data_IF_795771525334
#
_entry.id   IF_795771525334
#
_cell.length_a   1.000
_cell.length_b   1.000
_cell.length_c   1.000
_cell.angle_alpha   90.00
_cell.angle_beta   90.00
_cell.angle_gamma   90.00
#
_symmetry.space_group_name_H-M   'P 1'
#
loop_
_entity.id
_entity.type
_entity.pdbx_description
1 polymer ?
#
# COMPACT_ATOMS: atom_id res chain seq x y z
N UNK A 1 -2.16 -5.20 19.65
CA UNK A 1 -0.94 -4.59 19.61
C UNK A 1 -1.23 -5.05 18.15
N UNK A 2 -0.20 -4.95 16.83
CA UNK A 2 0.09 -5.32 15.51
C UNK A 2 1.33 -6.00 15.48
N UNK A 3 1.26 -7.40 15.17
CA UNK A 3 2.00 -8.85 15.42
C UNK A 3 2.34 -8.40 13.59
N UNK A 4 3.51 -7.18 13.89
CA UNK A 4 4.11 -6.78 12.59
C UNK A 4 5.03 -8.30 11.63
N UNK A 5 5.39 -9.16 12.56
CA UNK A 5 6.15 -10.11 12.14
C UNK A 5 5.47 -11.53 11.30
N UNK A 6 4.40 -11.43 12.15
CA UNK A 6 3.27 -12.14 11.64
C UNK A 6 2.43 -11.74 10.20
N UNK A 7 2.54 -10.51 9.95
CA UNK A 7 1.82 -10.04 9.18
C UNK A 7 3.09 -9.94 7.74
N UNK A 8 4.19 -9.67 7.74
CA UNK A 8 5.53 -9.41 7.05
C UNK A 8 5.27 -11.16 6.93
N UNK A 9 5.82 -12.35 7.42
CA UNK A 9 5.66 -13.88 7.52
C UNK A 9 4.49 -14.06 5.92
N UNK A 10 3.29 -14.30 6.68
CA UNK A 10 2.15 -14.41 5.73
C UNK A 10 2.27 -13.70 4.29
N UNK A 11 2.31 -11.94 4.18
CA UNK A 11 2.36 -11.31 3.14
C UNK A 11 3.60 -12.20 1.87
N UNK A 12 4.89 -12.41 2.66
CA UNK A 12 5.58 -13.09 1.69
C UNK A 12 5.07 -14.52 1.62
N UNK A 13 4.70 -15.18 2.17
CA UNK A 13 4.02 -16.46 1.81
C UNK A 13 3.12 -16.83 0.70
N UNK A 14 2.43 -15.71 0.73
CA UNK A 14 1.52 -15.25 -0.32
C UNK A 14 1.95 -14.45 -1.69
N UNK A 15 2.82 -13.89 -1.79
CA UNK A 15 3.67 -13.66 -2.66
C UNK A 15 4.41 -14.74 -3.03
N UNK A 16 5.18 -15.04 -2.73
CA UNK A 16 5.57 -16.72 -3.17
C UNK A 16 4.65 -17.32 -3.71
N UNK A 17 3.32 -18.00 -3.22
CA UNK A 17 2.50 -18.61 -3.54
C UNK A 17 1.98 -17.80 -5.19
N UNK A 18 1.21 -16.80 -5.14
CA UNK A 18 1.61 -15.57 -6.00
C UNK A 18 2.28 -16.07 -7.41
N UNK A 19 3.73 -15.53 -7.26
CA UNK A 19 4.75 -15.75 -8.09
C UNK A 19 4.84 -17.04 -8.34
N UNK A 20 4.78 -18.05 -7.61
CA UNK A 20 5.06 -19.64 -8.12
C UNK A 20 3.40 -19.92 -9.31
N UNK A 21 2.40 -19.48 -8.86
CA UNK A 21 0.85 -19.80 -9.45
C UNK A 21 1.44 -19.09 -11.58
N UNK A 22 1.63 -17.80 -11.38
CA UNK A 22 2.08 -16.53 -12.24
C UNK A 22 2.76 -17.24 -13.16
N UNK A 23 4.04 -18.22 -12.00
CA UNK A 23 5.74 -18.86 -13.16
C UNK A 23 4.79 -20.14 -14.11
N UNK A 24 3.89 -20.88 -13.45
CA UNK A 24 3.15 -22.52 -14.10
C UNK A 24 2.27 -21.41 -15.35
N UNK A 25 1.53 -20.47 -14.96
CA UNK A 25 0.54 -19.93 -16.15
C UNK A 25 1.48 -19.42 -17.07
N UNK A 26 3.35 -18.76 -16.88
CA UNK A 26 3.90 -18.06 -18.24
C UNK A 26 3.89 -19.18 -19.26
N UNK A 27 4.83 -20.06 -18.17
CA UNK A 27 5.52 -21.54 -18.87
C UNK A 27 4.18 -22.15 -19.62
N UNK A 28 3.31 -22.77 -18.96
CA UNK A 28 1.90 -23.04 -19.93
C UNK A 28 1.34 -22.16 -21.41
N UNK A 29 1.86 -20.87 -20.95
CA UNK A 29 0.57 -19.98 -22.30
C UNK A 29 1.44 -19.63 -23.25
N UNK A 30 2.90 -20.54 -23.67
CA UNK A 30 3.84 -20.12 -25.03
C UNK A 30 3.54 -18.96 -25.23
N UNK A 31 4.13 -18.02 -24.18
CA UNK A 31 4.61 -16.66 -24.49
C UNK A 31 5.69 -16.39 -25.35
N UNK A 32 5.54 -15.53 -26.63
CA UNK A 32 6.72 -15.15 -26.90
C UNK A 32 7.51 -14.33 -26.48
N UNK A 33 8.41 -14.86 -25.09
CA UNK A 33 9.47 -14.14 -24.36
C UNK A 33 10.20 -13.10 -25.14
N UNK A 34 10.39 -13.46 -26.69
CA UNK A 34 11.64 -12.48 -27.34
C UNK A 34 10.36 -10.81 -27.37
N UNK A 35 8.94 -11.15 -27.50
CA UNK A 35 8.39 -9.35 -27.11
C UNK A 35 8.68 -9.16 -26.06
N UNK A 36 8.76 -9.47 -24.85
CA UNK A 36 8.37 -9.07 -23.20
C UNK A 36 10.08 -8.07 -22.66
N UNK A 37 9.54 -6.72 -22.87
CA UNK A 37 10.47 -6.31 -22.32
C UNK A 37 10.88 -5.84 -20.63
N UNK A 38 10.64 -6.75 -19.88
CA UNK A 38 10.81 -6.53 -18.38
C UNK A 38 11.59 -5.97 -17.74
N UNK A 39 11.61 -5.69 -16.68
CA UNK A 39 12.76 -4.61 -16.37
C UNK A 39 13.80 -5.24 -15.84
N UNK A 40 15.01 -4.47 -16.51
CA UNK A 40 16.21 -5.10 -16.69
C UNK A 40 16.65 -5.56 -15.09
N UNK A 41 17.19 -6.85 -15.04
CA UNK A 41 17.70 -7.16 -14.04
C UNK A 41 19.07 -6.52 -13.51
N UNK A 42 18.89 -5.32 -12.77
CA UNK A 42 20.11 -4.66 -12.66
C UNK A 42 19.78 -4.56 -11.02
N UNK A 43 21.11 -4.87 -10.37
CA UNK A 43 21.13 -5.23 -8.70
C UNK A 43 21.02 -3.34 -8.22
N UNK A 44 21.65 -2.57 -9.62
CA UNK A 44 21.96 -1.53 -9.09
C UNK A 44 20.60 0.02 -9.14
N UNK A 45 19.61 -0.71 -9.51
CA UNK A 45 18.24 -0.34 -8.80
C UNK A 45 17.84 -0.23 -7.61
N UNK A 46 18.67 -1.74 -6.83
CA UNK A 46 18.00 -1.85 -5.25
C UNK A 46 18.87 -0.71 -4.39
N UNK A 47 20.01 -0.68 -4.83
CA UNK A 47 20.48 -0.03 -3.89
C UNK A 47 20.17 0.94 -3.05
N UNK A 48 19.60 1.90 -4.13
CA UNK A 48 18.72 2.91 -3.39
C UNK A 48 17.31 2.90 -2.47
N UNK A 49 16.35 1.74 -2.71
CA UNK A 49 15.27 1.31 -1.89
C UNK A 49 16.50 0.54 -0.27
N UNK A 50 17.28 -0.06 -0.79
CA UNK A 50 17.82 -0.69 0.70
C UNK A 50 18.90 0.37 1.49
N UNK A 51 19.57 1.02 0.97
CA UNK A 51 20.13 2.56 1.99
C UNK A 51 18.60 2.93 2.72
N UNK A 52 17.58 3.44 2.22
CA UNK A 52 16.91 3.66 2.65
C UNK A 52 16.32 2.91 3.14
N UNK A 53 15.97 1.83 3.52
CA UNK A 53 15.17 0.52 4.46
C UNK A 53 16.20 0.77 5.64
N UNK A 54 17.30 1.01 5.31
CA UNK A 54 18.63 0.57 6.56
C UNK A 54 18.44 2.04 7.03
N UNK A 55 18.55 3.05 6.59
CA UNK A 55 18.52 4.28 7.52
C UNK A 55 17.56 4.31 8.45
N UNK A 56 15.94 4.03 7.72
CA UNK A 56 14.63 3.96 8.83
C UNK A 56 15.14 2.43 9.23
N UNK A 57 15.34 1.82 9.49
CA UNK A 57 15.19 0.44 10.32
C UNK A 57 16.30 1.16 11.58
N UNK A 58 17.58 1.60 11.56
CA UNK A 58 18.55 2.25 12.22
C UNK A 58 17.76 3.26 13.03
N UNK A 59 17.48 4.28 12.29
CA UNK A 59 16.78 5.06 13.20
C UNK A 59 15.50 4.69 13.87
N UNK A 60 14.19 4.19 13.54
CA UNK A 60 13.63 3.74 13.94
C UNK A 60 14.09 2.89 15.48
N UNK A 61 15.12 1.92 15.28
CA UNK A 61 15.78 1.39 16.22
C UNK A 61 15.92 2.08 17.73
N UNK A 62 16.63 2.46 17.17
CA UNK A 62 17.41 3.95 17.99
C UNK A 62 16.30 5.28 18.53
N UNK A 63 15.10 5.19 18.04
CA UNK A 63 14.50 6.13 18.12
C UNK A 63 13.12 5.47 18.09
N UNK A 64 12.40 4.61 18.57
CA UNK A 64 11.14 4.29 19.00
C UNK A 64 10.10 5.03 18.38
N UNK A 65 9.88 6.44 19.30
CA UNK A 65 8.76 7.41 19.06
C UNK A 65 8.40 7.94 17.51
N UNK A 66 10.02 7.63 16.80
CA UNK A 66 9.27 8.56 15.33
C UNK A 66 8.26 7.09 14.33
N UNK A 67 7.30 7.43 13.83
CA UNK A 67 6.78 7.00 12.97
C UNK A 67 7.51 6.39 11.95
N UNK A 68 7.43 4.71 11.24
CA UNK A 68 7.98 4.66 10.17
C UNK A 68 7.85 5.65 9.05
N UNK A 69 6.38 5.91 8.66
CA UNK A 69 5.98 6.79 7.64
C UNK A 69 6.80 8.11 7.42
N UNK A 70 6.71 8.89 8.82
CA UNK A 70 7.94 10.11 8.60
C UNK A 70 9.37 9.37 8.34
N UNK A 71 9.79 8.54 8.74
CA UNK A 71 10.75 8.14 8.67
C UNK A 71 11.17 7.83 7.30
N UNK A 72 10.23 7.11 5.98
CA UNK A 72 10.61 6.67 5.11
C UNK A 72 10.65 8.31 4.51
N UNK A 73 9.39 9.09 4.44
CA UNK A 73 9.14 10.39 3.74
C UNK A 73 10.03 10.83 4.04
N UNK A 74 11.07 11.23 4.84
CA UNK A 74 11.86 12.77 5.15
C UNK A 74 13.01 11.59 4.62
N UNK A 75 13.45 10.46 5.10
CA UNK A 75 15.02 9.69 4.36
C UNK A 75 14.67 10.18 2.78
N UNK A 76 13.68 9.62 2.25
CA UNK A 76 13.32 9.65 0.78
C UNK A 76 13.58 10.66 -0.06
N UNK A 77 13.04 12.30 0.89
CA UNK A 77 13.41 13.06 0.53
C UNK A 77 15.01 13.64 0.84
N UNK A 78 15.01 13.41 1.65
CA UNK A 78 17.06 14.00 2.08
C UNK A 78 17.48 13.28 0.69
N UNK A 79 17.78 11.95 0.69
CA UNK A 79 18.35 10.71 -0.06
C UNK A 79 18.33 11.65 -1.67
N UNK A 80 17.02 11.95 -2.02
CA UNK A 80 17.27 12.75 -3.46
C UNK A 80 17.87 13.83 -3.69
N UNK A 81 17.88 14.81 -2.48
CA UNK A 81 18.51 16.33 -2.34
C UNK A 81 20.17 15.81 -2.57
N UNK A 82 20.31 14.96 -2.10
CA UNK A 82 21.78 14.82 -2.10
C UNK A 82 22.60 13.96 -2.87
N UNK A 83 22.03 12.70 -3.15
CA UNK A 83 22.14 11.75 -4.44
C UNK A 83 22.17 12.27 -5.49
N UNK A 84 21.17 13.38 -5.71
CA UNK A 84 20.90 13.74 -7.68
C UNK A 84 21.50 14.67 -7.34
N UNK A 85 22.07 15.71 -6.63
CA UNK A 85 23.42 16.85 -7.32
C UNK A 85 24.80 15.82 -7.40
N UNK A 86 25.04 14.74 -6.97
CA UNK A 86 26.15 14.17 -6.82
C UNK A 86 26.28 13.36 -7.97
N UNK A 87 25.13 12.91 -8.42
CA UNK A 87 25.00 11.75 -9.62
C UNK A 87 25.06 12.92 -11.16
N UNK A 88 24.33 14.07 -10.95
CA UNK A 88 24.09 14.52 -12.23
C UNK A 88 24.54 15.94 -11.93
N UNK A 89 24.97 16.17 -11.18
CA UNK A 89 25.62 18.08 -10.97
C UNK A 89 24.33 18.74 -10.57
N UNK A 90 24.25 19.84 -9.77
CA UNK A 90 23.67 20.87 -9.03
C UNK A 90 22.73 21.66 -10.03
N UNK A 91 23.21 21.95 -11.41
CA UNK A 91 22.12 22.08 -12.60
C UNK A 91 21.14 21.65 -12.94
N UNK A 92 21.76 20.28 -13.44
CA UNK A 92 21.14 19.38 -13.77
C UNK A 92 19.74 18.59 -12.86
N UNK A 93 20.41 18.57 -11.40
CA UNK A 93 19.69 18.46 -10.54
C UNK A 93 18.55 19.61 -10.20
N UNK A 94 18.27 20.37 -10.14
CA UNK A 94 17.49 21.56 -9.77
C UNK A 94 16.84 21.43 -11.40
N UNK A 95 17.06 20.82 -12.57
CA UNK A 95 16.05 21.05 -13.35
C UNK A 95 15.43 20.22 -13.44
N UNK A 96 15.58 18.76 -12.66
CA UNK A 96 14.86 17.87 -12.87
C UNK A 96 13.82 17.87 -11.05
N UNK A 97 14.57 18.51 -10.56
CA UNK A 97 13.63 18.64 -9.38
C UNK A 97 12.51 19.70 -9.82
N UNK A 98 12.78 20.81 -10.56
CA UNK A 98 11.62 21.76 -11.29
C UNK A 98 10.57 20.86 -12.18
N UNK A 99 11.25 20.13 -13.23
CA UNK A 99 10.51 19.21 -13.73
C UNK A 99 9.09 18.49 -13.28
N UNK A 100 10.06 18.11 -12.00
CA UNK A 100 9.00 17.01 -11.34
C UNK A 100 7.86 17.40 -10.08
N UNK A 101 8.12 18.92 -9.93
CA UNK A 101 7.21 19.76 -9.20
C UNK A 101 6.41 20.10 -10.20
N UNK A 102 7.23 20.65 -11.07
CA UNK A 102 5.89 21.19 -12.10
C UNK A 102 5.12 20.39 -13.33
N UNK A 103 5.62 19.12 -13.42
CA UNK A 103 4.94 18.20 -14.35
C UNK A 103 4.66 16.85 -13.96
N UNK A 104 5.53 16.41 -13.36
CA UNK A 104 5.39 15.09 -12.43
C UNK A 104 4.15 14.83 -11.30
N UNK A 105 4.31 15.86 -10.12
CA UNK A 105 3.69 16.20 -9.30
C UNK A 105 1.91 15.92 -9.60
N UNK A 106 1.33 17.29 -10.11
CA UNK A 106 0.11 17.63 -10.66
C UNK A 106 -0.18 16.13 -11.35
N UNK A 107 0.36 15.27 -11.80
CA UNK A 107 -0.29 14.38 -12.04
C UNK A 107 -1.00 13.40 -11.07
N UNK A 108 -0.69 13.28 -10.03
CA UNK A 108 -1.02 12.82 -8.79
C UNK A 108 -2.19 13.61 -8.47
N UNK A 109 -2.86 13.97 -8.78
CA UNK A 109 -4.08 15.29 -8.00
C UNK A 109 -5.42 14.05 -8.02
N UNK A 110 -4.90 13.29 -8.98
CA UNK A 110 -6.51 12.14 -9.12
C UNK A 110 -6.01 11.45 -7.75
N UNK A 111 -5.60 10.82 -7.52
CA UNK A 111 -4.57 9.92 -6.39
C UNK A 111 -5.01 10.75 -5.05
N UNK A 112 -4.43 11.92 -4.67
CA UNK A 112 -4.58 12.96 -3.73
C UNK A 112 -5.57 13.25 -3.41
N UNK A 113 -6.43 13.42 -4.49
CA UNK A 113 -8.15 13.65 -4.33
C UNK A 113 -8.98 12.70 -3.57
N UNK A 114 -8.09 11.34 -4.59
CA UNK A 114 -9.24 10.40 -4.18
C UNK A 114 -9.14 9.47 -2.60
N UNK A 115 -7.53 9.70 -2.22
CA UNK A 115 -7.34 9.40 -0.96
C UNK A 115 -7.92 10.66 0.19
N UNK A 116 -7.94 11.76 -0.21
CA UNK A 116 -8.50 12.54 1.12
C UNK A 116 -9.79 12.29 0.62
N UNK A 117 -11.15 12.64 -0.22
CA UNK A 117 -12.24 12.41 -0.40
C UNK A 117 -12.80 11.02 0.33
N UNK A 118 -12.12 10.24 -0.08
CA UNK A 118 -12.73 8.75 0.98
C UNK A 118 -12.34 8.27 2.19
N UNK A 119 -10.71 9.64 2.41
CA UNK A 119 -10.66 9.37 4.37
C UNK A 119 -12.23 10.46 4.66
N UNK A 120 -12.10 11.48 4.25
CA UNK A 120 -13.33 12.36 5.00
C UNK A 120 -15.48 11.87 4.58
N UNK A 121 -14.91 11.04 3.22
CA UNK A 121 -16.50 10.29 3.02
C UNK A 121 -16.13 9.59 4.37
N UNK A 122 -15.46 8.38 4.36
CA UNK A 122 -15.36 7.27 5.31
C UNK A 122 -15.71 7.72 6.80
N UNK A 123 -15.01 8.92 7.79
CA UNK A 123 -15.30 9.52 8.97
C UNK A 123 -16.65 9.86 8.88
N UNK A 124 -17.03 10.83 7.78
CA UNK A 124 -18.62 11.18 7.93
C UNK A 124 -19.81 9.88 7.68
N UNK A 125 -19.51 8.84 7.00
CA UNK A 125 -19.97 8.19 6.83
C UNK A 125 -19.83 6.52 8.21
N UNK A 126 -18.61 7.28 8.40
CA UNK A 126 -18.77 6.27 9.82
C UNK A 126 -19.76 7.07 10.89
N UNK A 127 -19.27 7.99 11.36
CA UNK A 127 -20.00 9.03 12.05
C UNK A 127 -21.77 8.76 12.35
N UNK A 128 -22.12 8.93 10.66
CA UNK A 128 -23.47 9.00 10.27
C UNK A 128 -23.80 7.53 10.54
N UNK A 129 -22.83 6.56 10.89
CA UNK A 129 -23.62 5.03 10.85
C UNK A 129 -23.90 4.54 12.58
N UNK A 130 -23.23 5.26 13.17
CA UNK A 130 -22.62 5.43 14.64
C UNK A 130 -23.67 5.90 15.43
N UNK A 131 -23.95 7.06 15.00
CA UNK A 131 -25.43 7.96 15.13
C UNK A 131 -26.67 6.86 14.64
N UNK A 132 -26.61 6.64 14.22
CA UNK A 132 -27.75 5.54 13.31
C UNK A 132 -27.92 4.19 14.23
N UNK A 133 -26.94 4.13 15.44
CA UNK A 133 -26.54 2.67 16.36
C UNK A 133 -26.52 1.82 15.48
N UNK A 134 -25.79 1.89 14.29
CA UNK A 134 -25.52 0.26 13.18
C UNK A 134 -24.69 -0.26 14.24
N UNK A 135 -24.84 -1.79 14.35
CA UNK A 135 -23.84 -2.48 14.88
C UNK A 135 -23.86 -3.81 14.11
N UNK A 136 -22.25 -4.22 13.98
CA UNK A 136 -22.21 -4.87 12.92
C UNK A 136 -22.84 -6.27 13.74
N UNK A 137 -22.78 -7.49 13.17
CA UNK A 137 -23.58 -8.37 13.42
C UNK A 137 -22.34 -9.54 14.00
N UNK A 138 -21.69 -8.96 14.51
CA UNK A 138 -20.56 -9.98 15.18
C UNK A 138 -20.08 -8.89 16.42
N UNK A 139 -19.40 -9.73 17.34
CA UNK A 139 -18.74 -9.13 18.63
C UNK A 139 -17.39 -9.60 18.36
N UNK A 140 -16.74 -10.48 17.76
CA UNK A 140 -15.17 -11.01 17.74
C UNK A 140 -15.17 -10.47 15.81
N UNK A 141 -13.98 -10.50 15.76
CA UNK A 141 -13.21 -10.10 14.64
C UNK A 141 -12.45 -11.18 14.48
N UNK A 142 -13.16 -12.61 14.40
CA UNK A 142 -12.57 -13.81 14.02
C UNK A 142 -11.91 -14.26 12.32
N UNK A 143 -11.61 -15.51 11.90
CA UNK A 143 -10.67 -15.94 10.57
C UNK A 143 -12.50 -15.77 10.11
N UNK A 144 -13.52 -16.23 10.09
CA UNK A 144 -14.40 -16.32 9.61
C UNK A 144 -14.69 -14.85 9.12
N UNK A 145 -15.34 -14.11 10.25
CA UNK A 145 -15.55 -12.33 10.08
C UNK A 145 -14.47 -11.89 8.87
N UNK A 146 -12.83 -12.10 8.79
CA UNK A 146 -12.39 -11.67 7.78
C UNK A 146 -12.18 -12.14 6.22
N UNK A 147 -12.50 -13.33 6.75
CA UNK A 147 -13.42 -14.29 5.23
C UNK A 147 -14.29 -13.12 4.92
N UNK A 148 -15.21 -12.92 5.37
CA UNK A 148 -16.53 -12.37 4.59
C UNK A 148 -16.02 -10.77 4.49
N UNK A 149 -15.54 -10.69 5.34
CA UNK A 149 -15.38 -8.98 4.95
C UNK A 149 -14.45 -9.08 3.68
N UNK A 150 -13.25 -9.29 3.74
CA UNK A 150 -12.55 -9.39 2.65
C UNK A 150 -13.54 -10.17 1.00
N UNK A 151 -14.43 -10.88 1.25
CA UNK A 151 -15.61 -11.04 0.20
C UNK A 151 -16.35 -10.39 -0.29
N UNK A 152 -17.29 -9.79 0.62
CA UNK A 152 -17.64 -8.13 0.58
C UNK A 152 -16.86 -7.08 -0.10
N UNK A 153 -15.50 -6.76 0.18
CA UNK A 153 -14.76 -6.01 -0.31
C UNK A 153 -14.39 -5.86 -2.13
N UNK A 154 -14.08 -7.25 -2.41
CA UNK A 154 -14.28 -7.89 -3.45
C UNK A 154 -15.34 -7.30 -4.44
N UNK A 155 -16.61 -7.84 -3.82
CA UNK A 155 -17.76 -7.45 -4.82
C UNK A 155 -17.93 -6.23 -4.53
N UNK A 156 -17.77 -5.27 -3.72
CA UNK A 156 -17.61 -3.88 -3.47
C UNK A 156 -16.89 -3.32 -4.69
N UNK A 157 -16.00 -4.00 -4.86
CA UNK A 157 -14.62 -3.62 -6.08
C UNK A 157 -15.24 -3.64 -7.19
N UNK A 158 -16.07 -4.66 -7.32
CA UNK A 158 -16.63 -4.71 -9.00
C UNK A 158 -17.89 -4.18 -8.94
N UNK A 159 -18.32 -3.44 -7.78
CA UNK A 159 -19.34 -2.57 -8.24
C UNK A 159 -18.49 -1.27 -8.35
N UNK A 160 -17.34 -1.12 -8.71
CA UNK A 160 -16.69 0.26 -8.69
C UNK A 160 -16.51 1.11 -7.24
N UNK A 161 -16.63 0.77 -6.25
CA UNK A 161 -16.01 1.32 -4.93
C UNK A 161 -15.08 0.90 -4.18
N UNK A 162 -13.59 2.00 -4.26
CA UNK A 162 -12.61 1.70 -4.06
C UNK A 162 -12.21 1.17 -2.33
N UNK A 163 -11.54 0.19 -2.46
CA UNK A 163 -11.25 -0.36 -1.22
C UNK A 163 -11.26 0.43 0.23
N UNK A 164 -10.54 1.68 -0.52
CA UNK A 164 -10.20 2.41 1.04
C UNK A 164 -11.30 3.16 1.65
N UNK A 165 -12.30 3.56 0.75
CA UNK A 165 -13.75 3.62 1.35
C UNK A 165 -14.29 2.97 2.06
N UNK A 166 -14.60 1.24 2.07
CA UNK A 166 -14.85 0.84 2.54
C UNK A 166 -14.01 0.00 4.01
N UNK A 167 -12.82 0.61 4.24
CA UNK A 167 -12.16 0.56 5.00
C UNK A 167 -12.02 1.74 5.75
N UNK A 168 -12.35 2.94 5.23
CA UNK A 168 -12.52 4.12 6.06
C UNK A 168 -13.98 4.31 6.83
N UNK A 169 -14.66 3.36 6.04
CA UNK A 169 -15.85 3.58 6.85
C UNK A 169 -16.10 2.49 8.23
N UNK A 170 -15.11 1.33 7.81
CA UNK A 170 -15.66 0.22 8.85
C UNK A 170 -14.29 0.05 10.20
N UNK A 171 -13.18 0.97 9.38
CA UNK A 171 -12.07 0.96 10.46
C UNK A 171 -12.70 1.46 11.90
N UNK A 172 -13.87 2.09 12.10
CA UNK A 172 -14.15 2.96 13.64
C UNK A 172 -15.06 1.79 14.30
N UNK A 173 -15.56 1.10 13.39
CA UNK A 173 -15.89 -0.29 14.07
C UNK A 173 -15.51 -1.45 14.47
N UNK A 174 -13.90 -1.38 14.24
CA UNK A 174 -12.84 -2.57 14.29
C UNK A 174 -11.89 -2.70 15.20
N UNK A 175 -12.33 -1.36 16.14
CA UNK A 175 -11.62 -0.91 17.52
C UNK A 175 -11.25 -2.00 18.41
N UNK A 176 -11.63 -3.00 18.39
CA UNK A 176 -11.29 -4.01 19.72
C UNK A 176 -11.26 -5.21 18.92
N UNK A 177 -10.94 -5.03 17.75
CA UNK A 177 -10.87 -5.95 16.92
C UNK A 177 -9.24 -6.93 17.23
N UNK A 178 -8.88 -7.86 16.80
CA UNK A 178 -7.54 -8.53 16.38
C UNK A 178 -6.63 -7.64 15.52
N UNK A 179 -5.66 -6.80 15.35
CA UNK A 179 -5.43 -5.58 14.48
C UNK A 179 -4.47 -6.19 13.45
N UNK A 180 -3.69 -7.56 13.93
CA UNK A 180 -3.34 -8.04 12.85
C UNK A 180 -3.65 -8.85 11.98
N UNK A 181 -4.56 -9.05 12.36
CA UNK A 181 -5.93 -10.14 11.45
C UNK A 181 -6.60 -9.35 10.57
N UNK A 182 -7.14 -7.92 11.35
CA UNK A 182 -7.80 -6.91 10.32
C UNK A 182 -6.58 -6.10 9.10
N UNK A 183 -5.55 -5.96 10.16
CA UNK A 183 -4.07 -5.09 9.10
C UNK A 183 -4.38 -6.38 7.68
N UNK A 184 -4.33 -7.22 7.72
CA UNK A 184 -3.91 -8.46 6.96
C UNK A 184 -5.29 -8.52 5.99
N UNK A 185 -6.36 -8.51 6.50
CA UNK A 185 -7.49 -8.73 5.60
C UNK A 185 -7.90 -7.40 5.05
N UNK A 186 -7.16 -5.83 5.96
CA UNK A 186 -7.24 -4.86 4.72
C UNK A 186 -6.01 -4.99 3.24
N UNK A 187 -5.16 -5.71 3.93
CA UNK A 187 -3.98 -5.70 2.91
C UNK A 187 -4.18 -6.35 1.59
N UNK A 188 -4.99 -7.61 1.68
CA UNK A 188 -5.41 -8.55 0.87
C UNK A 188 -6.60 -8.05 0.43
N UNK A 189 -7.87 -7.36 0.58
CA UNK A 189 -8.51 -6.74 -0.04
C UNK A 189 -7.82 -5.56 -0.77
N UNK A 190 -6.99 -4.51 -0.08
CA UNK A 190 -5.87 -3.75 -1.10
C UNK A 190 -5.33 -4.74 -2.68
N UNK A 191 -4.75 -5.62 -2.59
CA UNK A 191 -4.01 -5.96 -3.08
C UNK A 191 -5.10 -6.65 -4.52
N UNK A 192 -6.07 -7.70 -3.77
CA UNK A 192 -7.00 -8.04 -5.11
C UNK A 192 -7.78 -6.98 -5.74
N UNK A 193 -8.38 -5.73 -4.82
CA UNK A 193 -9.53 -5.51 -5.71
C UNK A 193 -8.51 -3.54 -6.40
N UNK A 194 -7.44 -3.86 -6.60
CA UNK A 194 -6.77 -3.14 -7.23
C UNK A 194 -6.65 -3.68 -9.14
N UNK A 195 -6.64 -4.94 -8.81
CA UNK A 195 -6.51 -5.82 -10.17
C UNK A 195 -7.96 -6.08 -10.57
N UNK A 196 -8.54 -5.97 -10.04
CA UNK A 196 -10.16 -5.90 -10.22
C UNK A 196 -10.66 -5.06 -10.28
N UNK A 197 -10.85 -4.08 -9.69
CA UNK A 197 -11.51 -2.54 -10.10
C UNK A 197 -11.35 -2.17 -11.52
N UNK A 198 -12.79 -1.67 -11.98
CA UNK A 198 -12.66 -1.20 -13.43
C UNK A 198 -12.04 0.10 -14.03
N UNK A 199 -12.03 0.78 -12.46
CA UNK A 199 -10.82 2.17 -12.53
C UNK A 199 -9.50 2.31 -12.45
#
# INVERSE_FOLDING_TARGET
YLNSFSIILFGTAIAFIAFFITYLEVIKSKFDLDSFYGYPLSLQTLYLPLILAFFVLITHYLYEDFKIILLISSFAFLLTIFILPIKKGLKNSLKILKFHIIDELPKMKSEISLFLVAGLFGIMAGSVLLGLNFNLPFEVFDYKVAAVTLLIFIILAFLGIHPIISISILGDFFVNANHTLLAMTFLMAWATTVSTSPI
#
